data_IF_042482839349
#
_entry.id   IF_042482839349
#
_cell.length_a   1.000
_cell.length_b   1.000
_cell.length_c   1.000
_cell.angle_alpha   90.00
_cell.angle_beta   90.00
_cell.angle_gamma   90.00
#
_symmetry.space_group_name_H-M   'P 1'
#
loop_
_entity.id
_entity.type
_entity.pdbx_description
1 polymer ?
#
# COMPACT_ATOMS: atom_id res chain seq x y z
N UNK A 1 5.90 6.16 -4.03
CA UNK A 1 5.40 5.52 -5.19
C UNK A 1 6.46 4.63 -6.07
N UNK A 2 6.96 3.55 -5.62
CA UNK A 2 7.55 2.72 -6.93
C UNK A 2 6.78 2.10 -7.71
N UNK A 3 6.08 2.61 -9.06
CA UNK A 3 5.78 2.34 -9.81
C UNK A 3 6.87 1.11 -10.39
N UNK A 4 6.31 -0.02 -10.68
CA UNK A 4 6.82 -1.26 -11.38
C UNK A 4 6.08 -1.38 -12.52
N UNK A 5 6.30 -0.66 -13.86
CA UNK A 5 6.38 -0.72 -15.07
C UNK A 5 7.16 -1.54 -15.43
N UNK A 6 8.16 -2.36 -15.70
CA UNK A 6 8.49 -2.90 -16.40
C UNK A 6 8.04 -4.00 -17.54
N UNK A 7 7.81 -3.54 -18.38
CA UNK A 7 7.65 -3.98 -19.69
C UNK A 7 8.67 -4.04 -20.53
N UNK A 8 9.47 -5.07 -20.20
CA UNK A 8 10.55 -5.24 -20.57
C UNK A 8 10.80 -6.39 -21.89
N UNK A 9 9.97 -6.11 -23.13
CA UNK A 9 9.93 -6.86 -24.08
C UNK A 9 11.54 -7.38 -24.39
N UNK A 10 12.10 -7.92 -23.98
CA UNK A 10 13.25 -8.80 -24.48
C UNK A 10 13.23 -10.14 -23.83
N UNK A 11 12.75 -10.95 -25.41
CA UNK A 11 12.59 -12.35 -25.68
C UNK A 11 13.68 -13.46 -25.45
N UNK A 12 13.83 -13.43 -24.08
CA UNK A 12 14.90 -14.91 -24.11
C UNK A 12 13.70 -16.66 -24.46
N UNK A 13 14.13 -16.63 -25.79
CA UNK A 13 13.37 -17.80 -26.19
C UNK A 13 13.80 -18.96 -25.77
N UNK A 14 14.43 -19.32 -24.76
CA UNK A 14 14.60 -20.74 -24.19
C UNK A 14 13.63 -20.77 -22.39
N UNK A 15 12.56 -19.78 -22.19
CA UNK A 15 11.95 -20.14 -21.59
C UNK A 15 10.50 -20.42 -21.68
N UNK A 16 9.80 -20.40 -23.28
CA UNK A 16 8.92 -20.42 -24.06
C UNK A 16 8.33 -21.63 -23.79
N UNK A 17 8.32 -22.45 -23.58
CA UNK A 17 7.35 -24.31 -23.35
C UNK A 17 7.11 -24.49 -22.34
N UNK A 18 7.30 -23.69 -21.33
CA UNK A 18 6.25 -24.16 -19.75
C UNK A 18 5.71 -22.39 -19.47
N UNK A 19 5.82 -21.73 -20.25
CA UNK A 19 5.18 -20.66 -19.66
C UNK A 19 3.45 -20.43 -20.90
N UNK A 20 3.49 -20.99 -21.57
CA UNK A 20 2.34 -21.08 -22.74
C UNK A 20 0.87 -22.10 -22.16
N UNK A 21 1.83 -22.76 -20.99
CA UNK A 21 0.54 -23.44 -20.58
C UNK A 21 0.23 -22.81 -19.19
N UNK A 22 0.50 -21.71 -18.76
CA UNK A 22 0.45 -21.09 -17.10
C UNK A 22 -0.68 -20.11 -16.97
N UNK A 23 -1.59 -20.93 -16.83
CA UNK A 23 -2.62 -19.95 -16.47
C UNK A 23 -2.55 -18.24 -16.09
N UNK A 24 -2.87 -16.86 -16.68
CA UNK A 24 -3.00 -15.48 -16.49
C UNK A 24 -4.22 -15.76 -15.59
N UNK A 25 -3.54 -15.05 -14.38
CA UNK A 25 -4.48 -14.98 -13.28
C UNK A 25 -4.55 -13.24 -13.57
N UNK A 26 -5.54 -13.06 -14.15
CA UNK A 26 -5.95 -11.26 -14.07
C UNK A 26 -6.61 -11.03 -12.85
N UNK A 27 -5.81 -10.33 -12.27
CA UNK A 27 -6.61 -9.18 -10.42
C UNK A 27 -6.66 -8.10 -10.93
N UNK A 28 -7.71 -7.27 -10.37
CA UNK A 28 -7.76 -6.00 -10.74
C UNK A 28 -7.61 -5.39 -9.42
N UNK A 29 -7.16 -4.45 -8.88
CA UNK A 29 -7.51 -3.47 -7.34
C UNK A 29 -7.75 -2.16 -7.71
N UNK A 30 -8.74 -1.64 -7.20
CA UNK A 30 -9.85 -0.31 -6.88
C UNK A 30 -9.21 0.47 -5.78
N UNK A 31 -9.72 1.27 -5.69
CA UNK A 31 -9.47 2.51 -4.79
C UNK A 31 -10.23 2.69 -3.81
N UNK A 32 -10.46 2.82 -2.32
CA UNK A 32 -11.71 3.07 -1.84
C UNK A 32 -11.19 4.06 -0.74
N UNK A 33 -12.45 5.05 -0.35
CA UNK A 33 -12.12 5.70 1.17
C UNK A 33 -11.66 4.88 1.73
N UNK A 34 -10.24 5.61 2.79
CA UNK A 34 -10.33 5.22 4.26
C UNK A 34 -11.39 5.35 4.82
N UNK A 35 -11.78 4.10 5.98
CA UNK A 35 -12.60 4.00 6.35
C UNK A 35 -12.32 3.00 7.85
N UNK A 36 -12.64 3.78 9.18
CA UNK A 36 -12.37 3.07 10.43
C UNK A 36 -11.65 1.75 10.55
N UNK A 37 -11.98 1.00 9.94
CA UNK A 37 -12.06 -0.46 9.93
C UNK A 37 -10.20 -0.54 9.17
N UNK A 38 -9.73 0.61 8.81
CA UNK A 38 -8.82 0.53 7.75
C UNK A 38 -7.55 0.53 8.58
N UNK A 39 -7.64 0.51 9.73
CA UNK A 39 -6.61 1.20 10.76
C UNK A 39 -6.03 -0.16 10.89
N UNK A 40 -6.07 -1.46 11.45
CA UNK A 40 -5.14 -2.33 11.53
C UNK A 40 -4.00 -2.70 10.14
N UNK A 41 -4.83 -2.81 8.92
CA UNK A 41 -4.07 -3.08 7.57
C UNK A 41 -3.07 -1.91 7.44
N UNK A 42 -3.73 -0.71 7.87
CA UNK A 42 -2.53 0.60 7.74
C UNK A 42 -1.65 0.43 8.68
N UNK A 43 -1.83 -0.22 9.77
CA UNK A 43 -0.11 -0.03 10.95
C UNK A 43 0.22 -1.63 10.20
N UNK A 44 -0.30 -1.84 9.96
CA UNK A 44 0.66 -2.99 9.25
C UNK A 44 1.31 -2.60 8.18
N UNK A 45 0.87 -1.75 6.98
CA UNK A 45 1.11 -1.69 5.66
C UNK A 45 2.08 -0.32 6.34
N UNK A 46 2.45 -0.20 7.37
CA UNK A 46 3.12 1.25 7.35
C UNK A 46 4.35 0.72 8.66
N UNK A 47 4.27 -0.08 8.96
CA UNK A 47 5.23 -0.99 9.95
C UNK A 47 6.11 -1.58 8.67
N UNK A 48 5.82 -2.36 7.78
CA UNK A 48 6.71 -2.67 6.64
C UNK A 48 7.28 -2.07 6.01
N UNK A 49 6.40 -0.91 6.17
CA UNK A 49 7.50 0.74 4.84
C UNK A 49 8.69 0.99 5.83
N UNK A 50 8.20 1.27 6.97
CA UNK A 50 8.99 2.07 7.73
C UNK A 50 10.13 0.72 8.44
N UNK A 51 9.89 -0.60 8.49
CA UNK A 51 11.11 -0.90 8.75
C UNK A 51 12.06 -1.09 10.09
N UNK A 52 11.21 -0.86 11.06
CA UNK A 52 11.91 -0.44 12.72
C UNK A 52 12.33 0.61 12.76
N UNK A 53 12.10 2.17 11.76
CA UNK A 53 12.20 3.33 12.30
C UNK A 53 11.76 3.41 13.28
N UNK A 54 11.89 4.52 14.46
CA UNK A 54 11.33 5.19 15.54
C UNK A 54 9.91 5.80 15.14
N UNK A 55 9.26 5.63 13.62
CA UNK A 55 8.19 6.03 13.68
C UNK A 55 7.00 5.76 14.38
N UNK A 56 6.12 6.36 15.17
CA UNK A 56 4.61 6.43 15.57
C UNK A 56 3.66 5.98 14.61
N UNK A 57 3.54 4.40 13.90
CA UNK A 57 2.73 4.05 13.10
C UNK A 57 1.35 4.35 13.50
N UNK A 58 1.25 3.78 14.80
CA UNK A 58 -0.03 3.82 15.42
C UNK A 58 -0.63 5.39 14.83
N UNK A 59 0.18 6.15 15.63
CA UNK A 59 -0.48 7.71 15.43
C UNK A 59 -0.48 8.27 14.34
N UNK A 60 0.22 7.62 13.17
CA UNK A 60 -0.03 7.70 11.84
C UNK A 60 -1.12 6.85 11.25
N UNK A 61 -1.13 6.19 11.34
CA UNK A 61 -2.70 5.43 11.44
C UNK A 61 -4.00 5.85 11.78
N UNK A 62 -4.03 7.14 12.85
CA UNK A 62 -5.50 7.46 13.64
C UNK A 62 -5.52 8.78 12.64
N UNK A 63 -4.24 9.45 12.50
CA UNK A 63 -4.10 10.60 11.55
C UNK A 63 -4.64 10.48 10.10
N UNK A 64 -4.31 9.12 9.62
CA UNK A 64 -5.10 8.82 8.32
C UNK A 64 -6.33 8.21 8.36
N UNK A 65 -6.82 8.16 8.98
CA UNK A 65 -8.70 7.38 9.49
C UNK A 65 -9.06 9.12 9.71
N UNK A 66 -8.65 9.81 10.44
CA UNK A 66 -9.50 10.98 10.98
C UNK A 66 -9.79 11.92 10.39
N UNK A 67 -8.49 11.97 9.37
CA UNK A 67 -8.59 12.39 7.85
C UNK A 67 -9.35 12.21 6.93
N UNK A 68 -10.19 10.96 7.01
CA UNK A 68 -11.16 10.64 5.97
C UNK A 68 -12.29 11.39 5.80
N UNK A 69 -12.49 11.73 4.56
CA UNK A 69 -12.69 10.72 3.28
C UNK A 69 -10.89 11.52 2.45
N UNK A 70 -10.26 12.37 2.87
CA UNK A 70 -8.72 12.40 2.22
C UNK A 70 -7.99 11.54 2.16
N UNK A 71 -7.82 11.03 1.07
CA UNK A 71 -7.16 9.65 0.38
C UNK A 71 -7.85 8.59 0.24
N UNK A 72 -6.85 7.43 -0.09
CA UNK A 72 -7.79 6.04 -0.37
C UNK A 72 -6.35 5.02 -0.14
N UNK A 73 -7.49 3.93 0.10
CA UNK A 73 -6.39 2.69 0.08
C UNK A 73 -6.94 1.56 -1.00
N UNK A 74 -5.90 0.44 -1.15
CA UNK A 74 -6.06 0.11 -2.66
C UNK A 74 -6.63 -1.30 -1.74
N UNK A 75 -7.39 -1.85 -2.53
CA UNK A 75 -8.00 -3.49 -2.38
C UNK A 75 -8.38 -4.17 -3.84
N UNK A 76 -8.09 -5.49 -3.84
CA UNK A 76 -8.76 -6.33 -5.00
C UNK A 76 -10.60 -5.57 -5.03
N UNK A 77 -10.72 -5.30 -6.30
CA UNK A 77 -11.80 -5.17 -6.96
C UNK A 77 -12.96 -6.08 -6.13
N UNK A 78 -14.15 -5.99 -5.72
CA UNK A 78 -15.25 -6.62 -5.36
C UNK A 78 -15.68 -7.95 -5.85
N UNK A 79 -14.79 -8.09 -7.65
CA UNK A 79 -15.07 -9.29 -8.29
C UNK A 79 -14.31 -10.25 -7.97
N UNK A 80 -12.62 -10.19 -7.35
CA UNK A 80 -11.55 -10.26 -7.23
C UNK A 80 -11.68 -10.61 -5.51
N UNK A 81 -12.67 -10.67 -4.65
CA UNK A 81 -12.37 -10.62 -3.41
C UNK A 81 -13.09 -12.16 -3.07
N UNK A 82 -12.10 -13.07 -2.54
CA UNK A 82 -12.42 -14.49 -1.36
C UNK A 82 -13.05 -13.78 -0.17
N UNK A 83 -13.93 -15.12 0.22
CA UNK A 83 -14.40 -14.36 1.78
C UNK A 83 -13.78 -14.35 2.73
N UNK A 84 -12.49 -14.99 2.54
CA UNK A 84 -11.22 -14.42 3.58
C UNK A 84 -9.94 -13.88 3.96
N UNK A 85 -10.34 -12.63 2.39
CA UNK A 85 -9.75 -11.68 2.48
C UNK A 85 -10.06 -9.78 2.08
N UNK A 86 -11.62 -9.90 2.51
CA UNK A 86 -12.02 -8.54 2.15
C UNK A 86 -11.64 -7.41 2.85
N UNK A 87 -10.91 -7.64 4.27
CA UNK A 87 -10.24 -6.37 4.35
C UNK A 87 -8.95 -6.02 4.36
N UNK A 88 -8.37 -6.98 3.72
CA UNK A 88 -6.57 -6.52 3.73
C UNK A 88 -6.02 -5.61 2.51
N UNK A 89 -6.05 -4.61 3.28
CA UNK A 89 -5.32 -3.05 2.52
C UNK A 89 -4.06 -3.24 1.91
N UNK A 90 -3.79 -3.41 0.49
CA UNK A 90 -2.44 -3.39 -0.04
C UNK A 90 -1.78 -1.95 -0.11
N UNK A 91 -2.18 -0.97 -0.20
CA UNK A 91 -1.71 0.27 -0.63
C UNK A 91 -2.22 1.42 -0.15
N UNK A 92 -1.80 2.08 0.50
CA UNK A 92 -2.44 3.82 0.52
C UNK A 92 -1.84 4.92 -0.39
N UNK A 93 -2.65 5.79 -0.01
CA UNK A 93 -2.32 7.16 -0.51
C UNK A 93 -2.89 8.14 -0.05
N UNK A 94 -2.14 8.89 0.51
CA UNK A 94 -2.91 10.08 1.71
C UNK A 94 -1.46 11.20 1.77
N UNK A 95 -1.99 12.92 2.22
CA UNK A 95 -1.59 13.43 2.51
C UNK A 95 -1.66 13.55 3.75
N UNK A 96 -0.27 14.04 4.50
CA UNK A 96 0.02 14.21 5.86
C UNK A 96 0.23 15.32 6.23
N UNK A 97 -0.09 16.71 7.02
CA UNK A 97 0.87 17.72 7.05
C UNK A 97 1.52 17.64 8.32
N UNK A 98 2.76 17.23 8.18
CA UNK A 98 3.93 17.58 8.89
C UNK A 98 3.88 18.51 9.90
N UNK A 99 3.49 19.93 9.75
CA UNK A 99 3.86 20.98 10.35
C UNK A 99 2.88 20.73 12.09
N UNK A 100 1.80 20.12 11.96
CA UNK A 100 0.49 20.09 13.28
C UNK A 100 1.31 18.48 14.29
N UNK A 101 2.08 17.46 13.57
CA UNK A 101 2.77 16.66 13.80
C UNK A 101 4.13 16.25 14.39
N UNK A 102 4.37 17.35 15.17
CA UNK A 102 5.89 17.17 15.77
C UNK A 102 6.39 15.92 15.58
N UNK A 103 5.97 14.74 16.37
CA UNK A 103 6.35 13.34 16.63
C UNK A 103 6.81 12.56 14.86
N UNK A 104 5.62 12.85 14.36
CA UNK A 104 5.77 12.01 12.76
C UNK A 104 6.35 13.08 12.04
N UNK A 105 6.76 14.43 12.15
CA UNK A 105 7.73 15.36 11.85
C UNK A 105 9.38 14.82 11.76
N UNK A 106 9.62 14.42 12.84
CA UNK A 106 11.19 13.87 13.65
C UNK A 106 11.40 12.42 12.23
N UNK A 107 10.81 11.86 12.45
CA UNK A 107 10.90 10.63 11.90
C UNK A 107 10.99 10.44 9.84
N UNK A 108 9.95 11.54 10.09
CA UNK A 108 9.73 11.37 7.78
C UNK A 108 10.96 12.18 7.57
N UNK A 109 11.41 13.12 8.25
CA UNK A 109 12.67 13.87 8.19
C UNK A 109 14.06 13.08 7.82
N UNK A 110 13.94 12.26 8.63
CA UNK A 110 15.57 11.18 8.92
C UNK A 110 15.47 9.97 7.48
N UNK A 111 13.66 9.91 7.48
CA UNK A 111 13.49 8.81 6.50
C UNK A 111 14.12 9.42 5.41
N UNK A 112 13.87 10.41 4.55
CA UNK A 112 13.89 11.06 3.33
C UNK A 112 15.29 11.71 3.43
N UNK A 113 16.38 11.07 4.26
CA UNK A 113 17.80 11.33 4.45
C UNK A 113 18.66 10.14 3.83
N UNK A 114 18.05 8.96 4.18
CA UNK A 114 18.70 7.67 3.88
C UNK A 114 18.62 7.29 2.34
#
# INVERSE_FOLDING_TARGET
>A
MVFFFLQDESEDELMKDELDDAEQLNFDFEAYPIVPSDKESLINLLTQIFLRAGVDVEGMADVLVEQAPFGCVYRPAEEFLDDDNDEVVYGVLSMLELASHKVLCCYIRKFQLL
#
